data_IF_870074675385
#
_entry.id   IF_870074675385
#
_cell.length_a   1.000
_cell.length_b   1.000
_cell.length_c   1.000
_cell.angle_alpha   90.00
_cell.angle_beta   90.00
_cell.angle_gamma   90.00
#
_symmetry.space_group_name_H-M   'P 1'
#
loop_
_entity.id
_entity.type
_entity.pdbx_description
1 polymer ?
#
# COMPACT_ATOMS: atom_id res chain seq x y z
N UNK A 1 -7.34 12.39 -19.96
CA UNK A 1 -6.53 12.65 -19.80
C UNK A 1 -6.18 13.37 -18.68
N UNK A 2 -5.43 12.65 -17.72
CA UNK A 2 -4.77 13.38 -16.35
C UNK A 2 -4.84 14.33 -16.35
N UNK A 3 -4.70 15.26 -15.35
CA UNK A 3 -4.46 16.71 -15.53
C UNK A 3 -2.95 16.66 -14.53
N UNK A 4 -2.29 15.75 -14.14
CA UNK A 4 -1.23 15.34 -13.41
C UNK A 4 -0.32 14.62 -14.18
N UNK A 5 0.95 14.81 -14.77
CA UNK A 5 2.03 13.96 -15.07
C UNK A 5 2.88 14.00 -14.05
N UNK A 6 2.33 12.16 -13.93
CA UNK A 6 3.67 11.91 -12.51
C UNK A 6 5.01 11.50 -13.34
N UNK A 7 6.12 12.11 -13.43
CA UNK A 7 6.92 11.29 -13.78
C UNK A 7 7.27 10.52 -13.41
N UNK A 8 7.17 10.05 -11.86
CA UNK A 8 7.80 8.88 -10.85
C UNK A 8 7.63 7.59 -11.13
N UNK A 9 8.08 6.45 -10.20
CA UNK A 9 7.29 4.97 -10.64
C UNK A 9 6.10 5.01 -9.77
N UNK A 10 5.72 6.20 -9.25
CA UNK A 10 4.44 6.11 -8.57
C UNK A 10 2.98 6.88 -9.11
N UNK A 11 3.31 6.95 -10.62
CA UNK A 11 2.42 7.09 -11.35
C UNK A 11 1.98 6.28 -12.49
N UNK A 12 2.70 4.91 -12.52
CA UNK A 12 3.03 4.50 -13.43
C UNK A 12 2.18 2.43 -12.87
N UNK A 13 1.74 2.28 -14.32
CA UNK A 13 0.68 0.83 -13.92
C UNK A 13 1.49 -0.44 -14.55
N UNK A 14 1.65 -1.47 -13.77
CA UNK A 14 1.99 -2.47 -13.68
C UNK A 14 1.80 -3.36 -15.14
N UNK A 15 2.67 -3.91 -15.66
CA UNK A 15 2.44 -4.61 -16.80
C UNK A 15 1.30 -5.49 -17.07
N UNK A 16 0.91 -5.67 -18.07
CA UNK A 16 -0.46 -6.23 -18.53
C UNK A 16 -1.69 -6.20 -17.36
N UNK A 17 -1.69 -4.98 -16.49
CA UNK A 17 -2.88 -4.58 -16.00
C UNK A 17 -4.28 -3.81 -16.08
N UNK A 18 -3.85 -3.20 -17.58
CA UNK A 18 -4.74 -2.73 -18.54
C UNK A 18 -5.12 -0.93 -17.90
N UNK A 19 -3.92 -0.52 -17.13
CA UNK A 19 -3.70 0.47 -16.28
C UNK A 19 -4.55 0.62 -14.98
N UNK A 20 -5.10 -0.47 -14.82
CA UNK A 20 -6.04 -0.83 -13.36
C UNK A 20 -5.02 -1.20 -11.72
N UNK A 21 -3.96 -1.44 -12.29
CA UNK A 21 -3.04 -1.33 -11.32
C UNK A 21 -1.77 -0.34 -10.85
N UNK A 22 -1.70 -0.53 -10.31
CA UNK A 22 -0.29 0.58 -10.07
C UNK A 22 0.85 -0.90 -10.31
N UNK A 23 2.12 0.05 -10.21
CA UNK A 23 2.92 -1.12 -10.55
C UNK A 23 3.84 -1.59 -8.84
N UNK A 24 3.98 -2.28 -8.85
CA UNK A 24 4.05 -3.12 -7.34
C UNK A 24 4.65 -4.14 -7.32
N UNK A 25 5.79 -4.11 -6.21
CA UNK A 25 7.23 -5.28 -5.84
C UNK A 25 6.51 -6.74 -6.21
N UNK A 26 5.15 -7.25 -6.31
CA UNK A 26 4.94 -8.26 -6.36
C UNK A 26 4.43 -8.81 -8.20
N UNK A 27 4.70 -7.85 -8.93
CA UNK A 27 4.35 -8.32 -10.48
C UNK A 27 2.90 -8.28 -10.27
N UNK A 28 1.92 -8.12 -9.80
CA UNK A 28 0.31 -8.56 -9.42
C UNK A 28 -0.23 -7.57 -11.00
N UNK A 29 -0.63 -8.15 -11.90
CA UNK A 29 -1.27 -7.23 -12.89
C UNK A 29 -3.24 -7.26 -12.50
N UNK A 30 -3.57 -7.90 -11.71
CA UNK A 30 -5.00 -8.02 -11.59
C UNK A 30 -5.38 -6.98 -10.29
N UNK A 31 -6.57 -6.64 -10.59
CA UNK A 31 -7.33 -5.88 -9.12
C UNK A 31 -7.56 -6.81 -8.05
N UNK A 32 -8.25 -7.98 -8.38
CA UNK A 32 -8.58 -9.11 -7.79
C UNK A 32 -7.53 -9.68 -6.59
N UNK A 33 -6.15 -9.76 -7.46
CA UNK A 33 -5.26 -10.22 -6.63
C UNK A 33 -4.58 -9.25 -5.86
N UNK A 34 -4.66 -7.77 -6.04
CA UNK A 34 -4.07 -6.78 -5.30
C UNK A 34 -4.88 -6.24 -4.64
N UNK A 35 -6.23 -6.42 -4.63
CA UNK A 35 -6.83 -6.26 -3.01
C UNK A 35 -7.06 -7.61 -1.75
N UNK A 36 -7.03 -8.84 -2.53
CA UNK A 36 -6.16 -9.94 -1.78
C UNK A 36 -5.04 -9.34 -1.07
N UNK A 37 -4.07 -9.29 -1.89
CA UNK A 37 -2.60 -8.67 -1.14
C UNK A 37 -2.87 -7.72 -0.38
N UNK A 38 -3.67 -6.69 -0.48
CA UNK A 38 -3.37 -5.43 0.62
C UNK A 38 -4.15 -5.95 1.91
N UNK A 39 -5.41 -6.11 1.33
CA UNK A 39 -5.86 -7.15 2.45
C UNK A 39 -5.47 -7.82 3.83
N UNK A 40 -4.04 -9.02 3.21
CA UNK A 40 -3.14 -9.83 4.08
C UNK A 40 -1.97 -8.86 4.74
N UNK A 41 -1.50 -8.02 4.01
CA UNK A 41 -1.01 -6.69 4.33
C UNK A 41 -1.66 -6.26 5.56
N UNK A 42 -2.52 -5.84 5.37
CA UNK A 42 -3.41 -4.62 6.41
C UNK A 42 -3.47 -5.92 7.92
N UNK A 43 -3.83 -6.70 7.56
CA UNK A 43 -3.80 -7.67 8.41
C UNK A 43 -2.76 -8.21 9.44
N UNK A 44 -1.92 -7.99 8.95
CA UNK A 44 -0.35 -8.02 9.23
C UNK A 44 0.38 -6.63 10.46
N UNK A 45 -0.19 -5.73 9.91
CA UNK A 45 0.04 -4.63 10.20
C UNK A 45 -0.97 -4.28 11.29
N UNK A 46 -2.45 -4.16 11.16
CA UNK A 46 -3.23 -4.86 12.38
C UNK A 46 -2.72 -5.56 13.83
N UNK A 47 -2.44 -6.69 13.32
CA UNK A 47 -1.43 -7.66 14.69
C UNK A 47 -0.09 -6.95 14.98
N UNK A 48 0.47 -6.29 14.16
CA UNK A 48 1.78 -6.04 14.64
C UNK A 48 1.28 -4.23 15.87
N UNK A 49 0.31 -3.36 15.04
CA UNK A 49 -0.33 -2.26 15.67
C UNK A 49 -0.50 -2.55 17.04
N UNK A 50 -1.66 -3.15 16.83
CA UNK A 50 -2.97 -3.72 18.42
C UNK A 50 -2.27 -4.72 19.00
N UNK A 51 -1.58 -6.24 18.57
CA UNK A 51 -1.49 -7.09 19.63
C UNK A 51 0.06 -7.00 20.03
N UNK A 52 1.27 -7.22 19.26
CA UNK A 52 2.22 -6.31 19.56
C UNK A 52 3.12 -5.45 20.02
N UNK A 53 2.74 -3.96 19.50
CA UNK A 53 3.40 -2.94 19.39
C UNK A 53 2.26 -1.60 19.97
N UNK A 54 1.15 -1.61 20.83
CA UNK A 54 0.35 -0.87 20.59
C UNK A 54 1.10 0.53 21.27
N UNK A 55 0.56 1.49 20.62
CA UNK A 55 0.94 3.17 20.91
C UNK A 55 -0.23 3.11 22.19
N UNK A 56 1.07 3.52 23.65
CA UNK A 56 0.08 3.79 24.76
C UNK A 56 -0.36 5.82 24.96
N UNK A 57 0.62 6.29 23.92
CA UNK A 57 0.76 7.59 24.04
C UNK A 57 0.09 8.10 22.79
N UNK A 58 0.53 9.81 22.42
CA UNK A 58 -0.20 10.48 21.31
C UNK A 58 0.40 10.10 20.10
N UNK A 59 -0.48 9.59 18.96
CA UNK A 59 -0.20 9.37 17.55
C UNK A 59 0.30 9.97 16.92
N UNK A 60 1.31 10.37 16.32
CA UNK A 60 2.02 11.26 15.22
C UNK A 60 1.71 10.86 13.79
N UNK A 61 1.80 11.32 13.28
CA UNK A 61 1.78 12.04 11.42
C UNK A 61 3.42 10.89 11.14
N UNK A 62 4.11 10.95 11.72
CA UNK A 62 5.20 10.14 11.34
C UNK A 62 4.95 8.76 12.08
N UNK A 63 4.64 8.56 12.75
CA UNK A 63 4.00 7.23 13.09
C UNK A 63 2.88 6.58 12.02
N UNK A 64 2.01 7.17 11.75
CA UNK A 64 1.04 6.98 10.68
C UNK A 64 1.80 6.61 9.13
N UNK A 65 3.07 7.16 9.16
CA UNK A 65 3.54 7.13 7.83
C UNK A 65 4.94 6.17 7.85
N UNK A 66 5.06 5.48 9.23
CA UNK A 66 5.80 4.21 9.06
C UNK A 66 4.49 3.17 9.28
N UNK A 67 3.61 2.89 9.96
CA UNK A 67 2.93 2.39 9.51
C UNK A 67 2.56 1.86 7.80
N UNK A 68 2.12 3.01 6.93
CA UNK A 68 1.59 2.76 5.86
C UNK A 68 3.29 2.33 5.13
N UNK A 69 4.16 2.71 5.45
CA UNK A 69 5.22 1.72 4.53
C UNK A 69 5.30 0.24 4.41
N UNK A 70 5.01 -0.26 5.81
CA UNK A 70 5.01 -1.24 6.14
C UNK A 70 3.78 -2.31 5.50
N UNK A 71 2.79 -2.01 5.18
CA UNK A 71 2.23 -2.03 4.18
C UNK A 71 1.95 -1.88 2.78
#
# INVERSE_FOLDING_TARGET
>A
MSRYHVSSSEGQYEKDSGEQVLANKLGIATSDEMDEAELVLLEQLYQSVFEEQFPEGQLSVAMLKSWHRRC
#
